data_IF_968168428774
#
_entry.id   IF_968168428774
#
_cell.length_a   1.000
_cell.length_b   1.000
_cell.length_c   1.000
_cell.angle_alpha   90.00
_cell.angle_beta   90.00
_cell.angle_gamma   90.00
#
_symmetry.space_group_name_H-M   'P 1'
#
loop_
_entity.id
_entity.type
_entity.pdbx_description
1 polymer ?
#
# COMPACT_ATOMS: atom_id res chain seq x y z
N UNK A 1 -21.01 13.47 -10.93
CA UNK A 1 -20.81 12.78 -9.83
C UNK A 1 -19.77 11.34 -9.79
N UNK A 2 -18.88 12.11 -8.50
CA UNK A 2 -18.23 10.92 -8.25
C UNK A 2 -16.88 11.07 -8.52
N UNK A 3 -16.12 11.61 -8.73
CA UNK A 3 -14.67 11.58 -8.29
C UNK A 3 -14.33 10.80 -7.23
N UNK A 4 -14.52 9.80 -6.86
CA UNK A 4 -14.40 9.07 -5.83
C UNK A 4 -13.32 7.99 -6.02
N UNK A 5 -11.97 7.87 -5.21
CA UNK A 5 -11.07 6.95 -4.80
C UNK A 5 -10.16 7.50 -5.56
N UNK A 6 -9.19 7.79 -5.00
CA UNK A 6 -7.46 7.69 -6.07
C UNK A 6 -7.53 6.09 -5.74
N UNK A 7 -7.96 5.21 -6.74
CA UNK A 7 -7.80 3.52 -6.89
C UNK A 7 -6.32 3.68 -7.49
N UNK A 8 -5.65 2.73 -6.68
CA UNK A 8 -4.38 2.45 -7.70
C UNK A 8 -4.52 1.76 -8.77
N UNK A 9 -4.34 2.49 -9.83
CA UNK A 9 -4.59 1.45 -10.90
C UNK A 9 -3.94 0.73 -11.45
N UNK A 10 -3.94 -0.70 -12.10
CA UNK A 10 -3.17 -1.75 -12.54
C UNK A 10 -2.38 -0.92 -13.87
N UNK A 11 -1.07 -0.91 -13.68
CA UNK A 11 -0.48 -0.11 -14.56
C UNK A 11 -0.30 1.28 -14.67
N UNK A 12 -0.59 2.19 -13.75
CA UNK A 12 -0.20 3.07 -13.68
C UNK A 12 0.65 3.66 -12.53
N UNK A 13 1.59 4.95 -13.02
CA UNK A 13 2.33 5.35 -12.33
C UNK A 13 1.86 6.20 -11.04
N UNK A 14 2.48 5.93 -10.15
CA UNK A 14 1.82 6.78 -8.74
C UNK A 14 3.29 7.69 -8.24
N UNK A 15 2.65 8.96 -7.43
CA UNK A 15 3.96 9.65 -6.71
C UNK A 15 3.23 9.58 -5.35
N UNK A 16 4.55 8.87 -4.30
CA UNK A 16 4.35 8.76 -3.09
C UNK A 16 5.63 9.56 -2.12
N UNK A 17 5.97 10.23 -1.01
CA UNK A 17 6.57 10.27 -0.17
C UNK A 17 7.68 9.79 -0.06
N UNK A 18 8.17 8.03 -0.21
CA UNK A 18 9.01 7.23 -0.63
C UNK A 18 9.37 7.40 -1.95
N UNK A 19 8.85 7.78 -2.94
CA UNK A 19 9.28 7.82 -4.76
C UNK A 19 8.26 7.92 -5.42
N UNK A 20 8.57 7.25 -6.80
CA UNK A 20 7.93 7.33 -7.83
C UNK A 20 7.40 5.56 -7.85
N UNK A 21 6.29 5.21 -8.24
CA UNK A 21 5.90 3.63 -8.10
C UNK A 21 4.86 3.46 -9.14
N UNK A 22 5.67 1.90 -9.52
CA UNK A 22 4.37 1.70 -10.59
C UNK A 22 3.04 0.64 -10.07
N UNK A 23 1.74 0.91 -10.13
CA UNK A 23 0.65 -0.38 -9.66
C UNK A 23 1.25 -1.45 -10.66
N UNK A 24 1.54 -2.41 -9.43
CA UNK A 24 2.05 -4.14 -10.11
C UNK A 24 0.48 -4.46 -10.27
N UNK A 25 -0.17 -4.37 -9.77
CA UNK A 25 -1.51 -4.88 -9.50
C UNK A 25 -2.34 -4.25 -8.30
N UNK A 26 -3.31 -4.30 -8.78
CA UNK A 26 -4.47 -3.72 -7.87
C UNK A 26 -6.07 -4.83 -7.62
N UNK A 27 -6.88 -4.50 -7.18
CA UNK A 27 -7.97 -5.65 -7.05
C UNK A 27 -8.97 -4.94 -5.65
N UNK A 28 -10.37 -5.14 -5.47
CA UNK A 28 -11.13 -5.19 -4.55
C UNK A 28 -11.92 -6.63 -4.50
N UNK A 29 -12.51 -6.91 -3.26
CA UNK A 29 -12.84 -8.84 -3.44
C UNK A 29 -14.21 -8.07 -3.06
N UNK A 30 -15.13 -9.12 -3.06
CA UNK A 30 -16.54 -9.18 -2.50
C UNK A 30 -17.42 -8.49 -1.40
N UNK A 31 -16.00 -8.53 -0.16
CA UNK A 31 -16.40 -8.29 1.28
C UNK A 31 -15.78 -6.48 1.00
N UNK A 32 -15.66 -6.04 0.43
CA UNK A 32 -15.25 -4.68 0.04
C UNK A 32 -13.50 -4.44 0.05
N UNK A 33 -12.41 -5.24 0.39
CA UNK A 33 -11.40 -5.16 1.08
C UNK A 33 -10.47 -4.92 -0.08
N UNK A 34 -9.80 -3.68 -0.71
CA UNK A 34 -8.96 -3.30 -1.66
C UNK A 34 -7.62 -3.77 -1.23
N UNK A 35 -6.46 -4.03 -2.26
CA UNK A 35 -5.06 -4.15 -2.10
C UNK A 35 -4.51 -3.14 -3.81
N UNK A 36 -2.97 -3.07 -3.40
CA UNK A 36 -2.43 -2.15 -4.13
C UNK A 36 -1.06 -3.15 -4.25
N UNK A 37 -0.63 -3.06 -5.17
CA UNK A 37 0.90 -3.92 -4.75
C UNK A 37 1.85 -2.66 -6.13
N UNK A 38 2.50 -2.66 -5.38
CA UNK A 38 3.42 -1.54 -6.18
C UNK A 38 4.73 -1.53 -6.07
N UNK A 39 5.25 -1.35 -6.93
CA UNK A 39 6.78 -1.08 -7.85
C UNK A 39 7.55 0.00 -7.53
N UNK A 40 8.86 0.39 -6.92
CA UNK A 40 9.61 1.58 -6.84
C UNK A 40 10.98 1.06 -7.48
N UNK A 41 10.80 0.01 -8.15
CA UNK A 41 12.20 -0.51 -8.86
C UNK A 41 12.69 -1.17 -8.23
N UNK A 42 14.00 -1.73 -8.75
CA UNK A 42 15.17 -2.60 -7.83
C UNK A 42 16.18 -1.44 -6.95
N UNK A 43 16.34 -0.18 -6.58
CA UNK A 43 16.70 0.51 -5.67
C UNK A 43 15.88 0.40 -4.26
N UNK A 44 14.79 -0.25 -4.70
CA UNK A 44 13.74 -0.36 -3.20
C UNK A 44 14.03 -1.35 -2.65
N UNK A 45 14.51 -1.30 -0.83
CA UNK A 45 15.18 -1.98 -0.10
C UNK A 45 13.51 -3.12 0.22
N UNK A 46 12.47 -2.90 -0.85
CA UNK A 46 11.13 -3.64 -0.41
C UNK A 46 10.89 -3.73 -2.22
N UNK A 47 11.14 -4.62 -2.74
CA UNK A 47 10.23 -5.26 -3.88
C UNK A 47 8.99 -5.33 -4.16
N UNK A 48 8.27 -5.91 -3.14
CA UNK A 48 7.00 -6.00 -2.53
C UNK A 48 6.34 -5.44 -1.44
N UNK A 49 6.51 -3.70 -2.31
CA UNK A 49 5.26 -3.07 -1.85
C UNK A 49 4.06 -2.53 -1.98
N UNK A 50 3.50 -2.75 -0.84
CA UNK A 50 1.84 -2.77 -1.02
C UNK A 50 0.68 -2.20 0.04
N UNK A 51 -0.09 -2.25 -0.06
CA UNK A 51 -1.29 -1.14 0.70
C UNK A 51 -2.07 -1.90 0.42
N UNK A 52 -2.79 -2.16 1.52
CA UNK A 52 -4.05 -3.24 1.67
C UNK A 52 -5.19 -2.26 2.79
N UNK A 53 -6.69 -2.13 2.11
CA UNK A 53 -7.33 -1.65 3.13
C UNK A 53 -8.22 -2.63 3.29
N UNK A 54 -8.92 -3.08 4.18
CA UNK A 54 -9.93 -3.80 4.82
C UNK A 54 -11.45 -2.73 4.70
N UNK A 55 -12.68 -3.11 4.66
CA UNK A 55 -13.64 -2.59 5.09
C UNK A 55 -14.54 -1.87 6.33
N UNK A 56 -13.73 -3.29 7.48
CA UNK A 56 -13.71 -2.67 8.68
C UNK A 56 -12.72 -1.51 8.96
N UNK A 57 -12.37 -0.49 8.34
CA UNK A 57 -11.44 0.16 8.72
C UNK A 57 -9.44 0.05 9.19
N UNK A 58 -9.55 -0.88 8.97
CA UNK A 58 -8.34 -1.71 9.29
C UNK A 58 -7.54 -1.24 7.72
N UNK A 59 -6.07 -1.13 7.77
CA UNK A 59 -5.27 -1.11 6.68
C UNK A 59 -4.02 -1.30 6.91
N UNK A 60 -3.00 -1.65 5.98
CA UNK A 60 -1.73 -2.24 6.42
C UNK A 60 -1.37 -1.64 5.24
N UNK A 61 0.11 -1.12 5.16
CA UNK A 61 1.26 -0.52 4.57
C UNK A 61 2.79 -1.33 4.39
N UNK A 62 3.03 -2.26 3.31
CA UNK A 62 4.44 -2.44 3.20
C UNK A 62 5.32 -1.59 2.57
N UNK A 63 6.51 -0.89 3.18
CA UNK A 63 6.38 0.68 2.19
C UNK A 63 7.70 -0.02 1.36
N UNK A 64 8.22 0.52 0.49
CA UNK A 64 9.60 0.62 -0.31
C UNK A 64 11.15 -0.02 0.85
N UNK A 65 10.87 1.44 1.66
CA UNK A 65 11.85 1.20 2.64
C UNK A 65 12.11 -0.21 3.65
N UNK A 66 11.14 -1.06 3.22
CA UNK A 66 11.29 -2.26 4.18
C UNK A 66 10.25 -2.41 5.42
N UNK A 67 10.04 -1.08 5.60
CA UNK A 67 9.10 -0.92 7.22
C UNK A 67 7.66 -1.18 6.35
N UNK A 68 7.09 -1.67 7.80
CA UNK A 68 5.62 -1.94 7.55
C UNK A 68 4.80 -0.78 8.56
N UNK A 69 3.31 -0.71 8.44
CA UNK A 69 2.73 -0.32 8.92
C UNK A 69 1.30 -0.60 9.06
N UNK A 70 0.59 -1.15 10.18
CA UNK A 70 -0.16 -1.76 10.48
C UNK A 70 -1.44 -1.12 11.17
N UNK A 71 -2.70 -0.22 11.08
CA UNK A 71 -3.84 0.15 11.56
C UNK A 71 -4.76 -0.93 11.57
N UNK A 72 -5.34 -1.10 12.97
CA UNK A 72 -6.70 -1.98 13.23
C UNK A 72 -8.22 -1.38 13.24
N UNK A 73 -8.16 -0.44 12.17
CA UNK A 73 -9.25 0.35 12.35
C UNK A 73 -10.30 1.21 13.63
N UNK A 74 -9.10 0.83 14.44
CA UNK A 74 -9.80 0.93 15.98
C UNK A 74 -9.01 2.00 16.73
N UNK A 75 -8.06 2.55 15.81
CA UNK A 75 -7.52 4.16 17.23
C UNK A 75 -5.99 3.16 17.14
N UNK A 76 -5.61 2.08 17.18
CA UNK A 76 -4.34 1.48 17.07
C UNK A 76 -3.61 0.98 16.40
N UNK A 77 -2.26 1.69 15.73
CA UNK A 77 -1.44 1.35 14.98
C UNK A 77 0.13 1.11 15.40
N UNK A 78 0.75 -0.44 14.46
CA UNK A 78 2.03 -0.77 14.81
C UNK A 78 2.48 -0.45 13.68
N UNK A 79 3.71 -0.01 13.72
CA UNK A 79 4.58 0.82 13.21
C UNK A 79 5.85 -0.23 13.39
N UNK A 80 6.70 -1.36 12.23
CA UNK A 80 7.60 -2.23 12.29
C UNK A 80 8.33 -1.51 11.16
N UNK A 81 10.06 -1.17 12.15
CA UNK A 81 10.72 -0.69 11.10
C UNK A 81 11.60 -1.76 10.47
N UNK A 82 11.97 -1.26 9.57
CA UNK A 82 12.52 -2.21 8.78
C UNK A 82 13.70 -2.72 9.37
N UNK A 83 13.66 -4.27 9.17
CA UNK A 83 14.74 -5.06 9.93
C UNK A 83 16.26 -4.92 9.64
N UNK A 84 16.85 -4.27 10.47
CA UNK A 84 18.21 -3.75 10.46
C UNK A 84 19.03 -4.12 9.16
N UNK A 85 19.49 -2.82 8.39
CA UNK A 85 20.02 -2.85 6.93
C UNK A 85 21.72 -3.57 7.37
#
# INVERSE_FOLDING_TARGET
MSDKIGACSTGGLGESKSGSYQVTSSGTNNQGNHYCARDYGSSAANGNSYHYSNSNGSYYYSNSNGSSYYNNGRGNATYTPPSGK
#
